data_IF_274478284320
#
_entry.id   IF_274478284320
#
_cell.length_a   1.000
_cell.length_b   1.000
_cell.length_c   1.000
_cell.angle_alpha   90.00
_cell.angle_beta   90.00
_cell.angle_gamma   90.00
#
_symmetry.space_group_name_H-M   'P 1'
#
loop_
_entity.id
_entity.type
_entity.pdbx_description
1 polymer ?
#
# COMPACT_ATOMS: atom_id res chain seq x y z
N UNK A 1 30.81 12.20 -2.65
CA UNK A 1 30.08 12.05 -1.27
C UNK A 1 28.82 11.03 -1.92
N UNK A 2 28.38 10.08 -0.91
CA UNK A 2 27.00 9.52 -1.58
C UNK A 2 26.51 9.00 -0.13
N UNK A 3 25.06 8.96 -0.16
CA UNK A 3 24.52 9.39 1.17
C UNK A 3 23.74 7.58 0.65
N UNK A 4 22.82 6.47 1.65
CA UNK A 4 22.41 5.38 1.02
C UNK A 4 21.49 5.33 2.41
N UNK A 5 19.56 5.45 2.21
CA UNK A 5 18.77 5.67 3.50
C UNK A 5 17.83 4.21 3.17
N UNK A 6 17.78 3.53 4.14
CA UNK A 6 17.11 2.18 3.94
C UNK A 6 15.84 2.54 5.36
N UNK A 7 14.64 2.18 4.60
CA UNK A 7 13.30 1.59 5.64
C UNK A 7 12.72 0.70 5.35
N UNK A 8 12.84 0.02 6.62
CA UNK A 8 11.84 -1.42 6.91
C UNK A 8 12.67 -2.43 6.49
N UNK A 9 13.98 -2.25 5.88
CA UNK A 9 15.12 -3.15 5.45
C UNK A 9 15.38 -4.51 6.40
N UNK A 10 16.25 -5.05 6.25
CA UNK A 10 16.19 -6.75 6.89
C UNK A 10 17.90 -6.05 7.45
N UNK A 11 18.43 -7.09 8.70
CA UNK A 11 19.24 -6.30 9.69
C UNK A 11 20.79 -6.52 8.96
N UNK A 12 20.91 -7.49 7.79
CA UNK A 12 21.72 -8.30 7.71
C UNK A 12 22.59 -7.27 6.23
N UNK A 13 21.56 -6.46 5.88
CA UNK A 13 21.77 -5.34 5.16
C UNK A 13 22.77 -3.95 5.41
N UNK A 14 22.22 -3.70 7.10
CA UNK A 14 22.60 -2.57 7.97
C UNK A 14 23.86 -3.18 8.12
N UNK A 15 24.32 -4.21 8.40
CA UNK A 15 26.25 -4.81 8.90
C UNK A 15 26.77 -4.48 7.39
N UNK A 16 25.85 -5.01 6.84
CA UNK A 16 26.77 -4.69 4.84
C UNK A 16 27.41 -3.57 4.59
N UNK A 17 26.43 -2.57 5.07
CA UNK A 17 27.00 -0.69 4.54
C UNK A 17 27.70 -0.16 5.76
N UNK A 18 27.73 -0.52 7.00
CA UNK A 18 28.41 0.08 8.02
C UNK A 18 30.12 -0.94 7.79
N UNK A 19 30.68 -1.67 6.69
CA UNK A 19 31.43 -2.10 6.48
C UNK A 19 32.18 -0.99 5.16
N UNK A 20 31.73 0.26 5.17
CA UNK A 20 31.66 1.16 3.80
C UNK A 20 31.04 2.75 4.15
N UNK A 21 30.66 2.54 4.82
CA UNK A 21 29.88 3.90 5.47
C UNK A 21 29.42 3.99 6.81
N UNK A 22 29.44 5.53 7.10
CA UNK A 22 28.83 5.73 8.67
C UNK A 22 27.14 5.85 8.70
N UNK A 23 27.13 5.13 9.44
CA UNK A 23 25.01 5.00 10.15
C UNK A 23 24.94 6.13 11.06
N UNK A 24 24.89 7.23 10.41
CA UNK A 24 24.51 8.65 11.42
C UNK A 24 23.34 8.85 12.12
N UNK A 25 22.34 8.12 11.50
CA UNK A 25 20.69 7.52 12.11
C UNK A 25 20.50 6.79 11.68
N UNK A 26 19.75 6.46 12.47
CA UNK A 26 18.56 4.84 11.84
C UNK A 26 18.12 4.60 10.16
N UNK A 27 19.23 3.55 9.50
CA UNK A 27 19.00 3.62 8.37
C UNK A 27 19.34 4.75 7.42
N UNK A 28 20.42 5.50 8.19
CA UNK A 28 21.21 6.76 7.33
C UNK A 28 22.52 6.18 7.49
N UNK A 29 22.60 6.49 6.07
CA UNK A 29 24.36 6.09 5.98
C UNK A 29 25.13 6.95 4.76
N UNK A 30 26.57 7.29 5.64
CA UNK A 30 27.00 8.28 4.68
C UNK A 30 28.66 8.15 4.60
N UNK A 31 29.10 8.30 3.20
CA UNK A 31 30.59 8.34 3.04
C UNK A 31 31.30 8.75 1.88
N UNK A 32 32.42 8.58 1.51
CA UNK A 32 33.19 8.94 0.33
C UNK A 32 33.65 7.47 -0.18
N UNK A 33 32.77 7.29 -0.92
CA UNK A 33 33.19 6.23 -1.77
C UNK A 33 33.45 6.81 -3.68
N UNK A 34 34.48 5.63 -4.30
CA UNK A 34 34.24 5.73 -5.69
C UNK A 34 32.72 5.43 -6.44
N UNK A 35 32.88 5.58 -7.64
CA UNK A 35 31.65 5.35 -8.77
C UNK A 35 31.77 3.71 -8.54
N UNK A 36 32.35 2.84 -8.88
CA UNK A 36 32.71 1.54 -9.30
C UNK A 36 31.97 1.09 -7.40
N UNK A 37 32.46 1.30 -6.03
CA UNK A 37 31.75 0.82 -4.93
C UNK A 37 31.06 1.22 -5.16
N UNK A 38 29.86 2.64 -5.66
CA UNK A 38 28.94 3.02 -4.98
C UNK A 38 28.00 2.21 -5.82
N UNK A 39 28.18 1.58 -6.94
CA UNK A 39 27.21 1.04 -7.99
C UNK A 39 27.51 -0.48 -7.70
N UNK A 40 28.03 -0.95 -6.79
CA UNK A 40 28.34 -2.67 -5.94
C UNK A 40 27.74 -2.77 -4.98
N UNK A 41 27.72 -1.96 -4.51
CA UNK A 41 27.16 -0.89 -2.95
C UNK A 41 25.15 -1.10 -3.33
N UNK A 42 25.05 -0.55 -3.95
CA UNK A 42 23.70 -0.22 -5.05
C UNK A 42 23.02 -1.70 -4.89
N UNK A 43 24.17 -2.21 -5.86
CA UNK A 43 23.50 -3.69 -5.82
C UNK A 43 23.01 -4.75 -5.06
N UNK A 44 24.20 -3.82 -4.47
CA UNK A 44 23.60 -5.10 -2.88
C UNK A 44 22.57 -4.70 -1.85
N UNK A 45 22.24 -3.33 -2.29
CA UNK A 45 20.92 -2.93 -1.46
C UNK A 45 19.87 -3.24 -2.26
N UNK A 46 19.70 -3.65 -3.55
CA UNK A 46 18.45 -4.32 -4.19
C UNK A 46 18.56 -5.25 -4.33
N UNK A 47 19.18 -6.46 -4.15
CA UNK A 47 19.56 -7.46 -3.68
C UNK A 47 18.78 -8.30 -2.41
N UNK A 48 19.43 -7.12 -1.52
CA UNK A 48 18.76 -7.65 -0.13
C UNK A 48 17.66 -6.72 0.63
N UNK A 49 17.58 -5.61 0.13
CA UNK A 49 16.43 -4.92 0.54
C UNK A 49 15.05 -5.97 1.22
N UNK A 50 14.67 -6.73 0.43
CA UNK A 50 13.52 -7.10 0.65
C UNK A 50 12.80 -6.69 0.14
N UNK A 51 10.96 -6.38 1.02
CA UNK A 51 10.25 -5.49 1.15
C UNK A 51 10.52 -3.89 1.22
N UNK A 52 11.86 -3.79 1.98
CA UNK A 52 12.21 -2.96 2.44
C UNK A 52 12.58 -1.61 0.80
N UNK A 53 12.66 -0.71 1.43
CA UNK A 53 13.07 0.85 0.47
C UNK A 53 14.13 1.35 0.97
N UNK A 54 14.96 1.58 -0.16
CA UNK A 54 16.11 2.06 -0.01
C UNK A 54 15.78 3.48 -1.38
N UNK A 55 16.90 4.41 -1.11
CA UNK A 55 17.65 5.85 -1.78
C UNK A 55 18.58 5.28 -1.34
N UNK A 56 19.71 6.32 -2.64
CA UNK A 56 21.05 6.50 -3.00
C UNK A 56 21.01 7.33 -3.57
N UNK A 57 21.78 8.68 -2.53
CA UNK A 57 22.08 9.40 -2.93
C UNK A 57 23.29 10.01 -3.41
N UNK A 58 24.16 10.53 -4.54
CA UNK A 58 25.30 10.76 -4.60
C UNK A 58 25.90 12.12 -5.76
N UNK A 59 26.92 12.64 -5.43
CA UNK A 59 27.41 13.58 -6.48
C UNK A 59 27.88 13.59 -7.44
N UNK A 60 27.09 14.07 -8.66
CA UNK A 60 26.96 13.89 -9.74
C UNK A 60 27.06 15.04 -10.37
N UNK A 61 27.69 15.26 -11.74
CA UNK A 61 27.78 16.58 -12.45
C UNK A 61 26.71 17.21 -12.59
N UNK A 62 26.29 18.39 -12.99
CA UNK A 62 25.04 19.39 -13.54
C UNK A 62 24.29 20.16 -12.52
N UNK A 63 23.77 20.76 -12.81
CA UNK A 63 22.68 21.80 -11.80
C UNK A 63 22.64 21.34 -10.68
N UNK A 64 22.13 20.63 -9.78
CA UNK A 64 21.84 20.22 -8.90
C UNK A 64 22.89 19.69 -7.66
N UNK A 65 24.05 19.45 -8.94
CA UNK A 65 25.36 18.84 -7.98
C UNK A 65 25.21 17.74 -7.42
N UNK A 66 24.18 16.84 -7.45
CA UNK A 66 23.53 15.55 -6.94
C UNK A 66 22.70 14.63 -8.27
N UNK A 67 22.39 13.33 -7.79
CA UNK A 67 21.93 12.48 -8.80
C UNK A 67 21.57 11.52 -7.57
N UNK A 68 20.20 10.94 -7.74
CA UNK A 68 19.86 9.56 -6.59
C UNK A 68 19.02 9.00 -7.15
N UNK A 69 19.40 7.29 -6.71
CA UNK A 69 18.68 6.00 -6.89
C UNK A 69 17.63 5.49 -6.22
N UNK A 70 16.36 5.03 -6.78
CA UNK A 70 15.38 4.67 -6.02
C UNK A 70 15.02 3.26 -5.48
N UNK A 71 15.13 2.72 -5.20
CA UNK A 71 14.51 1.40 -4.56
C UNK A 71 13.23 1.20 -4.07
N UNK A 72 11.91 0.50 -4.51
CA UNK A 72 10.31 0.24 -3.87
C UNK A 72 10.03 1.41 -2.82
N UNK A 73 10.16 2.50 -3.56
CA UNK A 73 10.05 4.43 -3.09
C UNK A 73 8.59 4.13 -3.75
N UNK A 74 7.41 4.78 -3.01
CA UNK A 74 6.48 5.52 -3.24
C UNK A 74 6.39 7.13 -4.02
N UNK A 75 7.43 7.68 -3.63
CA UNK A 75 7.55 8.54 -4.37
C UNK A 75 8.37 8.37 -5.83
N UNK A 76 8.43 9.04 -6.98
CA UNK A 76 8.85 9.01 -7.91
C UNK A 76 9.67 9.77 -8.32
N UNK A 77 10.93 9.50 -8.66
CA UNK A 77 11.84 10.53 -9.57
C UNK A 77 10.84 10.94 -10.70
N UNK A 78 11.04 12.11 -11.19
CA UNK A 78 10.45 13.01 -12.21
C UNK A 78 11.42 13.77 -12.74
N UNK A 79 11.49 13.76 -14.17
CA UNK A 79 12.61 14.79 -14.80
C UNK A 79 11.95 16.13 -15.33
N UNK A 80 12.01 17.48 -14.86
CA UNK A 80 11.62 18.54 -15.75
C UNK A 80 12.40 19.90 -15.89
N UNK A 81 12.77 19.76 -17.28
CA UNK A 81 13.74 20.36 -18.00
C UNK A 81 14.90 20.09 -17.45
N UNK A 82 15.50 18.84 -17.61
CA UNK A 82 16.64 18.72 -17.11
C UNK A 82 17.05 18.37 -14.95
N UNK A 83 15.93 19.08 -14.43
CA UNK A 83 16.08 18.86 -13.25
C UNK A 83 15.16 18.11 -12.80
N UNK A 84 16.33 16.87 -11.83
CA UNK A 84 15.61 15.60 -11.34
C UNK A 84 14.52 15.81 -9.79
N UNK A 85 13.29 15.79 -10.14
CA UNK A 85 12.51 16.23 -8.51
C UNK A 85 11.90 15.26 -8.08
N UNK A 86 11.10 14.89 -7.19
CA UNK A 86 10.04 14.14 -6.65
C UNK A 86 9.11 13.99 -6.45
N UNK A 87 7.97 13.13 -7.58
CA UNK A 87 6.78 13.40 -7.40
C UNK A 87 6.21 12.47 -5.97
N UNK A 88 5.64 13.14 -5.31
CA UNK A 88 4.53 12.48 -4.23
C UNK A 88 2.84 12.56 -4.86
N UNK A 89 2.90 11.14 -4.95
CA UNK A 89 1.21 10.60 -5.75
C UNK A 89 0.35 11.36 -4.65
N UNK A 90 -0.82 12.33 -4.80
CA UNK A 90 -1.99 12.25 -4.02
C UNK A 90 -3.21 11.19 -4.78
N UNK A 91 -3.18 10.06 -3.77
CA UNK A 91 -4.55 9.77 -3.61
C UNK A 91 -5.51 10.25 -3.88
N UNK A 92 -5.77 11.50 -4.62
CA UNK A 92 -7.17 12.10 -4.27
C UNK A 92 -8.43 11.30 -4.44
N UNK A 93 -8.39 10.81 -3.13
CA UNK A 93 -10.15 9.97 -2.72
C UNK A 93 -10.52 10.75 -3.39
N UNK A 94 -11.67 10.50 -4.42
CA UNK A 94 -12.92 11.23 -4.72
C UNK A 94 -13.62 10.76 -3.66
N UNK A 95 -13.89 11.55 -2.75
CA UNK A 95 -15.02 11.54 -1.69
C UNK A 95 -16.21 11.67 -2.79
N UNK A 96 -16.57 10.30 -2.51
CA UNK A 96 -17.80 10.00 -3.14
C UNK A 96 -18.94 10.29 -2.31
N UNK A 97 -19.78 11.61 -2.13
CA UNK A 97 -20.99 11.91 -1.37
C UNK A 97 -22.08 11.16 -1.38
N UNK A 98 -22.15 9.53 -2.61
CA UNK A 98 -22.59 8.74 -1.99
C UNK A 98 -22.92 7.51 -1.07
N UNK A 99 -23.54 8.51 -0.34
CA UNK A 99 -23.82 7.66 1.43
C UNK A 99 -23.93 6.19 1.10
N UNK A 100 -23.47 5.17 1.62
CA UNK A 100 -23.88 3.51 1.83
C UNK A 100 -25.25 2.82 1.39
N UNK A 101 -25.33 2.12 0.09
CA UNK A 101 -26.82 1.83 -0.06
C UNK A 101 -27.25 1.43 1.41
N UNK A 102 -28.07 2.09 1.60
CA UNK A 102 -28.60 1.51 2.74
C UNK A 102 -27.93 2.41 4.27
N UNK A 103 -27.50 3.48 4.19
CA UNK A 103 -27.43 4.60 5.15
C UNK A 103 -28.94 5.69 5.64
N UNK A 104 -30.03 5.62 4.61
CA UNK A 104 -31.31 6.16 4.91
C UNK A 104 -32.30 5.36 5.91
N UNK A 105 -32.67 6.32 7.06
CA UNK A 105 -33.93 6.06 7.46
C UNK A 105 -35.01 5.28 6.58
N UNK A 106 -35.17 6.15 5.27
CA UNK A 106 -35.90 5.29 4.55
C UNK A 106 -35.69 3.97 4.02
N UNK A 107 -33.91 3.46 3.51
CA UNK A 107 -33.96 2.46 3.11
C UNK A 107 -33.56 1.24 4.45
N UNK A 108 -33.82 1.77 5.66
CA UNK A 108 -34.13 0.98 6.79
C UNK A 108 -34.98 0.12 7.01
N UNK A 109 -36.05 1.31 6.94
CA UNK A 109 -37.50 0.82 6.34
C UNK A 109 -38.06 0.07 5.51
N UNK A 110 -37.65 0.05 4.60
CA UNK A 110 -37.72 -0.97 3.40
C UNK A 110 -37.57 -2.50 3.60
N UNK A 111 -36.12 -2.17 4.69
CA UNK A 111 -35.50 -3.55 4.41
C UNK A 111 -36.31 -4.55 5.60
N UNK A 112 -36.38 -3.71 6.87
CA UNK A 112 -37.09 -4.62 7.78
C UNK A 112 -38.53 -3.61 8.02
N UNK A 113 -39.18 -3.20 7.60
CA UNK A 113 -40.93 -2.78 7.76
C UNK A 113 -41.62 -3.75 6.85
N UNK A 114 -40.91 -4.30 5.92
CA UNK A 114 -41.63 -5.67 5.14
C UNK A 114 -42.21 -7.39 5.99
N UNK A 115 -41.97 -6.84 7.43
CA UNK A 115 -42.32 -8.13 8.03
C UNK A 115 -43.15 -7.77 8.84
N UNK A 116 -44.76 -7.86 8.61
CA UNK A 116 -45.79 -8.00 9.38
C UNK A 116 -46.34 -9.06 9.35
N UNK A 117 -46.05 -9.84 10.80
CA UNK A 117 -46.64 -11.33 10.61
C UNK A 117 -48.38 -11.22 10.60
N UNK A 118 -48.78 -12.13 9.08
CA UNK A 118 -50.25 -12.12 9.04
C UNK A 118 -50.31 -13.42 8.10
N UNK A 119 -51.49 -14.18 8.60
CA UNK A 119 -52.56 -14.90 7.62
C UNK A 119 -51.39 -16.38 7.80
N UNK A 120 -51.61 -17.57 9.14
CA UNK A 120 -51.77 -18.42 9.58
C UNK A 120 -53.39 -18.92 8.88
N UNK A 121 -53.45 -19.12 7.56
CA UNK A 121 -54.71 -19.87 7.50
C UNK A 121 -54.96 -21.45 7.74
N UNK A 122 -55.99 -21.62 8.69
CA UNK A 122 -56.09 -22.75 9.09
C UNK A 122 -57.02 -23.53 8.24
N UNK A 123 -56.52 -25.09 8.17
CA UNK A 123 -56.73 -25.81 6.71
C UNK A 123 -58.10 -26.62 7.39
N UNK A 124 -58.86 -26.68 6.50
CA UNK A 124 -60.18 -27.53 6.66
C UNK A 124 -60.27 -28.70 6.91
N UNK A 125 -60.79 -29.49 7.84
CA UNK A 125 -60.89 -30.89 7.67
C UNK A 125 -61.67 -31.88 7.04
N UNK A 126 -60.54 -33.28 6.38
CA UNK A 126 -61.51 -34.11 5.12
C UNK A 126 -61.95 -34.72 5.66
N UNK A 127 -63.56 -35.13 5.19
CA UNK A 127 -64.26 -36.18 5.55
C UNK A 127 -63.89 -37.40 4.98
N UNK A 128 -63.66 -38.62 5.26
CA UNK A 128 -63.20 -39.56 4.74
C UNK A 128 -64.39 -40.22 4.66
N UNK A 129 -65.59 -39.97 3.85
CA UNK A 129 -66.76 -41.18 3.35
C UNK A 129 -66.18 -42.42 3.70
N UNK A 130 -67.32 -43.21 4.93
CA UNK A 130 -67.35 -44.66 5.11
C UNK A 130 -67.32 -45.56 3.88
N UNK A 131 -66.85 -46.68 3.98
CA UNK A 131 -67.30 -47.78 3.20
C UNK A 131 -67.43 -49.45 3.87
N UNK A 132 -68.76 -49.61 4.06
CA UNK A 132 -69.04 -50.20 4.50
C UNK A 132 -70.94 -51.22 3.94
N UNK A 133 -71.03 -51.90 3.65
CA UNK A 133 -71.87 -53.14 2.99
C UNK A 133 -73.29 -52.66 3.04
N UNK A 134 -74.04 -53.10 1.67
CA UNK A 134 -73.98 -54.80 1.61
C UNK A 134 -74.61 -54.90 0.04
#
# INVERSE_FOLDING_TARGET
MTVIILTACPEGLRGHLTQWLLEISAGVYVGHVNSRIRQRLWGKVIEMAGPGRALLVYQAPGEQRLSFSVHDHHWKPVDLDGVTLIRRPTERKMFNPALPRGWSKASKRRRFGRRSPDSAVPAAPNQSEQKTES
#
